data_IF_545540514617
#
_entry.id   IF_545540514617
#
_cell.length_a   1.000
_cell.length_b   1.000
_cell.length_c   1.000
_cell.angle_alpha   90.00
_cell.angle_beta   90.00
_cell.angle_gamma   90.00
#
_symmetry.space_group_name_H-M   'P 1'
#
loop_
_entity.id
_entity.type
_entity.pdbx_description
1 polymer ?
#
# COMPACT_ATOMS: atom_id res chain seq x y z
N UNK A 1 -3.75 -0.02 10.34
CA UNK A 1 -4.37 0.67 8.79
C UNK A 1 -5.58 -0.12 7.95
N UNK A 2 -6.29 0.66 7.18
CA UNK A 2 -7.42 0.72 6.77
C UNK A 2 -7.34 -0.23 5.62
N UNK A 3 -8.07 -1.25 5.39
CA UNK A 3 -8.33 -2.24 4.22
C UNK A 3 -8.84 -2.13 3.05
N UNK A 4 -8.96 -1.63 1.64
CA UNK A 4 -9.52 -1.35 0.88
C UNK A 4 -10.04 -2.17 0.01
N UNK A 5 -11.17 -2.70 0.04
CA UNK A 5 -11.90 -3.90 -0.76
C UNK A 5 -12.56 -3.46 -1.95
N UNK A 6 -12.27 -4.05 -3.37
CA UNK A 6 -13.40 -4.09 -4.42
C UNK A 6 -14.56 -4.51 -4.17
N UNK A 7 -14.84 -4.24 -5.14
CA UNK A 7 -17.10 -4.79 -5.19
C UNK A 7 -16.92 -6.26 -5.41
N UNK A 8 -16.21 -6.87 -5.30
CA UNK A 8 -16.23 -8.54 -5.17
C UNK A 8 -15.73 -8.79 -3.71
N UNK A 9 -15.41 -7.58 -3.11
CA UNK A 9 -14.66 -8.00 -1.51
C UNK A 9 -13.63 -8.37 -1.73
N UNK A 10 -13.13 -8.09 -2.20
CA UNK A 10 -11.54 -9.10 -2.64
C UNK A 10 -10.70 -7.24 -2.12
N UNK A 11 -9.79 -7.97 -1.07
CA UNK A 11 -8.04 -7.12 -0.75
C UNK A 11 -7.28 -6.25 -2.24
N UNK A 12 -7.66 -5.05 -1.91
CA UNK A 12 -6.72 -4.59 -3.24
C UNK A 12 -5.64 -3.86 -2.25
N UNK A 13 -5.46 -3.37 -0.92
CA UNK A 13 -4.32 -2.77 -0.34
C UNK A 13 -5.28 -2.47 0.67
N UNK A 14 -3.87 -1.57 1.44
CA UNK A 14 -4.41 -1.15 2.76
C UNK A 14 -3.55 0.04 2.73
N UNK A 15 -4.09 1.26 3.68
CA UNK A 15 -3.90 2.56 3.48
C UNK A 15 -4.05 3.05 5.34
N UNK A 16 -1.99 3.58 5.62
CA UNK A 16 -2.46 4.29 6.61
C UNK A 16 -2.49 5.61 6.32
N UNK A 17 -3.44 6.45 6.63
CA UNK A 17 -3.65 7.56 6.60
C UNK A 17 -3.31 8.71 7.36
N UNK A 18 -2.81 8.52 8.40
CA UNK A 18 -2.24 9.37 8.99
C UNK A 18 -0.46 8.86 9.24
N UNK A 19 -0.07 8.00 8.20
CA UNK A 19 1.33 8.13 7.96
C UNK A 19 1.77 8.70 6.69
N UNK A 20 0.37 8.45 5.51
CA UNK A 20 0.28 8.86 4.35
C UNK A 20 0.82 7.32 3.40
N UNK A 21 0.82 6.19 3.70
CA UNK A 21 1.05 5.07 3.80
C UNK A 21 0.24 4.05 2.39
N UNK A 22 0.29 3.59 1.53
CA UNK A 22 -0.33 2.84 0.79
C UNK A 22 0.51 1.29 0.35
N UNK A 23 0.08 0.27 1.33
CA UNK A 23 0.53 -1.38 1.05
C UNK A 23 -0.40 -2.29 0.07
N UNK A 24 0.55 -2.80 -1.08
CA UNK A 24 -0.05 -3.60 -1.75
C UNK A 24 0.49 -4.80 -1.75
N UNK A 25 0.13 -6.01 -1.80
CA UNK A 25 0.76 -7.16 -1.42
C UNK A 25 -0.26 -7.96 -2.73
N UNK A 26 0.58 -8.59 -3.56
CA UNK A 26 0.32 -9.21 -4.93
C UNK A 26 1.70 -10.58 -5.40
N UNK A 27 1.04 -11.39 -5.33
CA UNK A 27 2.03 -12.58 -5.83
C UNK A 27 3.18 -12.76 -4.41
N UNK A 28 3.24 -12.74 -3.68
CA UNK A 28 4.05 -13.10 -2.82
C UNK A 28 4.91 -11.54 -2.49
N UNK A 29 4.41 -9.95 -3.32
CA UNK A 29 5.60 -8.99 -2.80
C UNK A 29 4.69 -8.28 -2.24
N UNK A 30 5.74 -7.25 -1.55
CA UNK A 30 4.74 -6.18 -0.85
C UNK A 30 5.41 -4.71 -1.60
N UNK A 31 4.45 -3.88 -2.06
CA UNK A 31 4.91 -2.66 -2.31
C UNK A 31 4.43 -2.14 -1.71
N UNK A 32 5.05 -0.80 -1.01
CA UNK A 32 4.89 0.12 -0.18
C UNK A 32 5.26 1.68 -0.98
N UNK A 33 4.00 2.20 -0.82
CA UNK A 33 3.99 3.42 -1.59
C UNK A 33 3.98 4.96 -0.45
N UNK A 34 4.50 5.59 -0.23
CA UNK A 34 5.27 6.70 1.07
C UNK A 34 5.06 8.10 0.12
N UNK A 35 3.87 8.60 0.98
CA UNK A 35 3.41 10.31 0.09
C UNK A 35 4.01 11.31 0.99
N UNK A 36 4.58 12.03 0.76
CA UNK A 36 5.80 13.46 1.23
C UNK A 36 4.81 14.63 1.29
N UNK A 37 4.57 15.55 2.39
CA UNK A 37 4.06 16.53 2.44
C UNK A 37 4.58 17.62 1.04
N UNK A 38 5.82 17.32 0.60
CA UNK A 38 6.52 18.59 -0.77
C UNK A 38 6.07 17.75 -1.95
N UNK A 39 4.73 16.74 -1.94
CA UNK A 39 4.74 16.35 -2.99
C UNK A 39 5.65 15.30 -3.85
N UNK A 40 6.75 14.32 -2.99
CA UNK A 40 7.23 13.72 -3.51
C UNK A 40 6.78 12.08 -3.01
N UNK A 41 7.14 10.81 -3.13
CA UNK A 41 6.43 9.68 -3.08
C UNK A 41 8.19 8.67 -2.97
N UNK A 42 7.67 7.91 -2.32
CA UNK A 42 9.01 6.62 -1.82
C UNK A 42 8.12 5.69 -2.63
N UNK A 43 8.99 5.06 -2.94
CA UNK A 43 8.24 3.17 -2.90
C UNK A 43 9.56 2.04 -2.97
N UNK A 44 8.69 1.70 -2.10
CA UNK A 44 9.60 0.38 -1.64
C UNK A 44 9.16 -0.94 -2.49
N UNK A 45 9.44 -1.74 -2.59
CA UNK A 45 9.36 -3.25 -2.83
C UNK A 45 10.19 -4.35 -2.57
N UNK A 46 8.96 -5.26 -1.63
CA UNK A 46 9.58 -6.31 -0.87
C UNK A 46 8.93 -8.18 -1.00
N UNK A 47 10.28 -8.59 -1.21
CA UNK A 47 9.70 -10.47 -1.47
C UNK A 47 9.64 -10.49 -0.15
N UNK A 48 8.39 -11.46 -0.09
CA UNK A 48 8.14 -11.90 1.13
C UNK A 48 7.73 -13.90 1.28
N UNK A 49 8.58 -13.93 0.27
CA UNK A 49 8.62 -15.85 -0.09
C UNK A 49 10.42 -16.11 -0.32
#
# INVERSE_FOLDING_TARGET
MEEIRNIHNKLICRVDKAEHIVEIVIKGCKTTIRFYNDGTVEIKNVELA
#
